data_IF_643158579497
#
_entry.id   IF_643158579497
#
_cell.length_a   1.000
_cell.length_b   1.000
_cell.length_c   1.000
_cell.angle_alpha   90.00
_cell.angle_beta   90.00
_cell.angle_gamma   90.00
#
_symmetry.space_group_name_H-M   'P 1'
#
loop_
_entity.id
_entity.type
_entity.pdbx_description
1 polymer ?
#
# COMPACT_ATOMS: atom_id res chain seq x y z
N UNK A 1 70.25 40.53 -28.33
CA UNK A 1 70.03 39.91 -26.98
C UNK A 1 69.18 39.17 -27.18
N UNK A 2 69.11 37.30 -27.30
CA UNK A 2 67.65 36.38 -27.51
C UNK A 2 67.00 36.43 -26.88
N UNK A 3 65.97 36.66 -26.25
CA UNK A 3 65.39 36.42 -25.46
C UNK A 3 64.51 35.18 -25.26
N UNK A 4 65.35 33.85 -24.59
CA UNK A 4 65.21 32.57 -24.52
C UNK A 4 63.73 32.52 -23.86
N UNK A 5 62.38 32.74 -23.94
CA UNK A 5 61.02 32.18 -23.34
C UNK A 5 61.28 30.75 -22.89
N UNK A 6 61.18 30.49 -20.99
CA UNK A 6 61.02 29.49 -20.65
C UNK A 6 60.12 28.79 -20.52
N UNK A 7 60.02 27.87 -21.88
CA UNK A 7 58.31 26.69 -21.25
C UNK A 7 58.42 26.38 -20.15
N UNK A 8 57.66 26.61 -18.54
CA UNK A 8 57.58 26.06 -17.41
C UNK A 8 56.62 25.08 -17.99
N UNK A 9 57.06 23.87 -17.48
CA UNK A 9 56.59 22.19 -17.51
C UNK A 9 55.30 22.27 -16.21
N UNK A 10 54.21 22.66 -16.99
CA UNK A 10 53.04 22.21 -16.65
C UNK A 10 53.14 20.57 -16.30
N UNK A 11 53.15 20.63 -14.87
CA UNK A 11 52.85 18.52 -14.43
C UNK A 11 51.28 18.32 -14.63
N UNK A 12 51.24 17.85 -15.81
CA UNK A 12 50.22 17.06 -16.43
C UNK A 12 49.77 15.71 -15.68
N UNK A 13 47.92 15.32 -15.25
CA UNK A 13 48.10 13.87 -15.38
C UNK A 13 48.58 12.92 -16.11
N UNK A 14 49.27 11.43 -15.63
CA UNK A 14 49.37 10.52 -16.40
C UNK A 14 48.36 9.21 -16.37
N UNK A 15 48.95 9.04 -17.73
CA UNK A 15 47.45 8.15 -18.58
C UNK A 15 47.23 7.18 -17.34
N UNK A 16 48.59 6.69 -16.50
CA UNK A 16 48.41 5.64 -15.21
C UNK A 16 47.26 6.44 -14.25
N UNK A 17 47.62 7.58 -13.81
CA UNK A 17 46.48 8.30 -12.95
C UNK A 17 45.34 8.14 -13.36
N UNK A 18 45.07 8.14 -14.71
CA UNK A 18 43.67 7.89 -15.19
C UNK A 18 43.42 6.74 -15.68
N UNK A 19 44.09 5.45 -15.63
CA UNK A 19 43.37 4.14 -15.58
C UNK A 19 43.45 3.46 -14.23
N UNK A 20 43.90 4.08 -13.01
CA UNK A 20 43.93 3.17 -12.57
C UNK A 20 42.12 4.28 -11.85
N UNK A 21 42.48 5.37 -11.79
CA UNK A 21 40.81 5.82 -11.33
C UNK A 21 39.67 5.53 -12.04
N UNK A 22 39.70 4.72 -13.72
CA UNK A 22 38.67 4.05 -13.89
C UNK A 22 38.37 2.87 -13.55
N UNK A 23 39.61 2.29 -13.40
CA UNK A 23 39.52 0.77 -12.70
C UNK A 23 39.05 0.65 -11.83
N UNK A 24 39.23 1.56 -10.78
CA UNK A 24 38.48 1.75 -9.49
C UNK A 24 37.05 2.31 -9.45
N UNK A 25 36.88 3.35 -10.27
CA UNK A 25 34.86 3.67 -10.57
C UNK A 25 34.76 2.42 -11.53
N UNK A 26 34.86 2.06 -11.94
CA UNK A 26 34.45 0.45 -12.93
C UNK A 26 34.05 -0.61 -11.92
N UNK A 27 34.64 -0.70 -10.85
CA UNK A 27 34.37 -1.82 -9.58
C UNK A 27 33.73 -1.61 -8.64
N UNK A 28 33.75 -0.25 -8.07
CA UNK A 28 32.54 0.97 -7.13
C UNK A 28 30.97 0.68 -8.13
N UNK A 29 30.93 1.02 -9.16
CA UNK A 29 29.88 1.21 -10.25
C UNK A 29 28.87 -0.31 -9.90
N UNK A 30 29.81 -1.28 -10.22
CA UNK A 30 28.93 -2.54 -9.69
C UNK A 30 27.71 -2.60 -8.93
N UNK A 31 28.91 -2.34 -7.45
CA UNK A 31 27.65 -2.78 -6.36
C UNK A 31 27.09 -1.42 -5.86
N UNK A 32 26.79 -0.32 -6.76
CA UNK A 32 26.31 0.39 -6.29
C UNK A 32 24.59 0.56 -6.33
N UNK A 33 23.96 -0.47 -6.42
CA UNK A 33 22.50 -0.47 -7.42
C UNK A 33 21.84 -0.41 -5.80
N UNK A 34 21.32 0.39 -5.83
CA UNK A 34 20.47 0.82 -4.08
C UNK A 34 19.56 -0.14 -4.24
N UNK A 35 18.67 -1.11 -3.54
CA UNK A 35 17.57 -1.56 -3.24
C UNK A 35 16.73 -1.22 -2.65
N UNK A 36 16.55 0.17 -3.37
CA UNK A 36 15.23 1.37 -3.26
C UNK A 36 13.81 0.49 -3.04
N UNK A 37 13.94 -0.43 -4.44
CA UNK A 37 12.58 -1.13 -4.40
C UNK A 37 12.03 -1.54 -3.43
N UNK A 38 13.05 -2.52 -2.71
CA UNK A 38 12.27 -3.57 -1.39
C UNK A 38 12.14 -2.46 0.15
N UNK A 39 12.70 -1.26 0.21
CA UNK A 39 12.12 -0.31 1.05
C UNK A 39 11.30 0.18 0.66
N UNK A 40 10.51 0.90 -0.57
CA UNK A 40 9.66 1.18 -1.10
C UNK A 40 8.44 0.58 -1.01
N UNK A 41 8.28 -1.05 -1.34
CA UNK A 41 7.63 -1.60 -1.13
C UNK A 41 6.95 -2.06 0.27
N UNK A 42 7.96 -2.21 1.39
CA UNK A 42 7.76 -2.55 2.64
C UNK A 42 6.87 -1.09 3.49
N UNK A 43 7.47 0.22 2.97
CA UNK A 43 6.68 1.33 3.57
C UNK A 43 5.19 1.39 3.09
N UNK A 44 5.09 0.69 1.63
CA UNK A 44 3.98 0.73 1.03
C UNK A 44 2.64 -0.53 2.14
N UNK A 45 3.12 -1.59 1.87
CA UNK A 45 3.08 -2.60 2.89
C UNK A 45 2.50 -2.27 4.49
N UNK A 46 3.48 -1.43 5.05
CA UNK A 46 2.64 -0.91 6.47
C UNK A 46 1.74 0.05 6.19
N UNK A 47 1.74 1.08 4.74
CA UNK A 47 0.56 1.82 4.75
C UNK A 47 -0.96 0.78 4.66
N UNK A 48 -0.63 -0.19 4.17
CA UNK A 48 -1.74 -1.16 3.53
C UNK A 48 -2.70 -1.73 5.33
N UNK A 49 -1.32 -1.91 6.48
CA UNK A 49 -1.70 -2.30 7.64
C UNK A 49 -2.47 -1.35 8.44
N UNK A 50 -1.52 -0.22 8.08
CA UNK A 50 -2.50 0.78 8.84
C UNK A 50 -3.73 1.67 7.76
N UNK A 51 -4.07 1.07 6.38
CA UNK A 51 -5.37 1.41 6.22
C UNK A 51 -6.31 0.16 6.61
N UNK A 52 -5.63 -1.05 7.06
CA UNK A 52 -6.61 -2.07 7.48
C UNK A 52 -7.05 -1.50 9.28
N UNK A 53 -5.92 -1.13 9.58
CA UNK A 53 -6.31 -1.02 11.22
C UNK A 53 -7.51 0.18 11.40
N UNK A 54 -7.58 0.91 10.27
CA UNK A 54 -8.78 2.40 10.05
C UNK A 54 -9.47 1.58 10.00
N UNK A 55 -9.69 0.83 8.98
CA UNK A 55 -10.97 0.44 8.24
C UNK A 55 -11.58 -0.53 9.57
N UNK A 56 -10.81 -1.35 10.34
CA UNK A 56 -11.53 -2.06 11.72
C UNK A 56 -11.56 -1.50 12.84
N UNK A 57 -10.79 -0.46 13.19
CA UNK A 57 -11.76 0.61 14.21
C UNK A 57 -13.15 1.33 13.52
N UNK A 58 -12.85 1.80 12.29
CA UNK A 58 -14.49 2.20 12.15
C UNK A 58 -15.27 1.33 11.77
N UNK A 59 -15.43 -0.40 11.28
CA UNK A 59 -16.45 -1.31 12.02
C UNK A 59 -16.48 -1.53 13.37
N UNK A 60 -15.59 -1.72 14.26
CA UNK A 60 -15.46 -1.94 15.64
C UNK A 60 -16.87 -0.80 15.95
N UNK A 61 -16.29 0.53 15.71
CA UNK A 61 -17.03 1.76 15.98
C UNK A 61 -18.48 2.13 15.45
N UNK A 62 -19.00 1.15 14.30
CA UNK A 62 -19.95 1.09 13.77
C UNK A 62 -20.91 0.33 14.63
N UNK A 63 -20.25 -0.98 14.68
CA UNK A 63 -20.78 -2.56 15.85
C UNK A 63 -21.44 -1.79 16.81
N UNK A 64 -20.53 -0.72 17.76
CA UNK A 64 -20.32 -0.45 18.73
C UNK A 64 -21.75 0.71 19.02
N UNK A 65 -22.07 1.54 18.30
CA UNK A 65 -22.97 2.24 18.47
C UNK A 65 -24.05 2.32 17.63
N UNK A 66 -24.57 0.99 16.89
CA UNK A 66 -25.28 0.55 16.23
C UNK A 66 -26.57 -0.18 16.98
N UNK A 67 -25.77 -0.50 17.96
CA UNK A 67 -26.61 -1.65 19.44
C UNK A 67 -25.71 -2.70 19.99
N UNK A 68 -24.68 -2.75 19.19
CA UNK A 68 -23.91 -4.11 19.71
C UNK A 68 -23.92 -5.52 18.09
N UNK A 69 -23.19 -6.51 18.44
CA UNK A 69 -22.98 -7.02 17.82
C UNK A 69 -24.33 -7.97 17.12
N UNK A 70 -25.43 -7.62 17.28
CA UNK A 70 -26.67 -8.26 16.45
C UNK A 70 -27.15 -6.44 15.16
N UNK A 71 -26.14 -5.43 15.02
CA UNK A 71 -26.53 -4.44 14.32
C UNK A 71 -25.48 -4.15 13.12
N UNK A 72 -25.37 -5.39 12.26
CA UNK A 72 -24.54 -5.04 11.41
C UNK A 72 -24.93 -4.40 9.94
N UNK A 73 -24.18 -3.79 8.93
CA UNK A 73 -24.75 -2.89 7.92
C UNK A 73 -24.74 -4.51 6.90
N UNK A 74 -25.41 -4.19 6.00
CA UNK A 74 -25.47 -4.96 5.03
C UNK A 74 -24.59 -4.48 4.17
N UNK A 75 -23.87 -4.88 3.19
CA UNK A 75 -23.19 -4.75 2.08
C UNK A 75 -23.37 -3.36 1.36
N UNK A 76 -24.45 -2.81 1.13
CA UNK A 76 -25.04 -1.95 0.20
C UNK A 76 -24.91 -0.83 1.08
N UNK A 77 -25.04 -0.93 2.34
CA UNK A 77 -24.98 0.23 3.50
C UNK A 77 -24.14 0.41 3.77
N UNK A 78 -23.34 -0.87 3.39
CA UNK A 78 -21.39 0.05 4.41
C UNK A 78 -20.95 0.21 3.48
N UNK A 79 -21.08 0.17 1.81
CA UNK A 79 -20.20 0.69 0.71
C UNK A 79 -20.73 2.19 0.98
N UNK A 80 -21.45 2.50 1.02
CA UNK A 80 -22.09 4.28 1.14
C UNK A 80 -21.68 4.70 2.25
N UNK A 81 -21.92 3.92 3.41
CA UNK A 81 -21.18 4.55 4.48
C UNK A 81 -19.62 4.66 4.56
N UNK A 82 -18.77 3.39 3.99
CA UNK A 82 -17.11 3.57 4.19
C UNK A 82 -16.91 4.74 2.75
N UNK A 83 -17.35 4.84 1.75
CA UNK A 83 -17.09 5.83 0.91
C UNK A 83 -17.63 7.22 1.36
N UNK A 84 -18.54 7.64 2.04
CA UNK A 84 -18.95 9.12 2.45
C UNK A 84 -17.46 8.87 3.80
N UNK A 85 -17.48 8.24 4.75
CA UNK A 85 -16.48 8.65 5.65
C UNK A 85 -15.39 8.86 5.39
N UNK A 86 -14.80 7.91 4.21
CA UNK A 86 -13.27 8.32 4.05
C UNK A 86 -13.27 9.13 2.34
N UNK A 87 -14.12 9.87 1.77
CA UNK A 87 -13.78 10.62 1.02
C UNK A 87 -13.67 9.57 -0.54
N UNK A 88 -14.12 8.52 -0.64
CA UNK A 88 -14.00 7.81 -1.38
C UNK A 88 -15.36 7.88 -3.20
N UNK A 89 -15.31 7.58 -3.58
CA UNK A 89 -16.09 7.31 -4.63
C UNK A 89 -16.91 5.90 -4.34
N UNK A 90 -18.23 6.05 -4.11
CA UNK A 90 -18.98 4.97 -4.23
C UNK A 90 -19.22 3.91 -5.09
N UNK A 91 -18.20 3.60 -6.40
CA UNK A 91 -18.61 2.51 -7.50
C UNK A 91 -16.43 1.90 -7.57
N UNK A 92 -16.20 2.87 -7.27
CA UNK A 92 -14.90 2.63 -7.55
C UNK A 92 -14.17 2.78 -6.19
N UNK A 93 -14.35 3.06 -4.98
CA UNK A 93 -13.49 3.19 -3.86
C UNK A 93 -12.14 3.94 -4.15
N UNK A 94 -12.06 4.75 -5.16
CA UNK A 94 -10.79 5.55 -5.49
C UNK A 94 -11.62 7.04 -4.47
N UNK A 95 -10.20 7.59 -3.83
CA UNK A 95 -10.54 8.73 -3.32
C UNK A 95 -10.77 10.24 -4.46
N UNK A 96 -12.03 10.51 -3.84
CA UNK A 96 -12.79 11.71 -4.11
C UNK A 96 -11.98 13.19 -3.85
N UNK A 97 -11.03 13.98 -4.44
CA UNK A 97 -10.31 15.18 -4.09
C UNK A 97 -9.11 14.53 -3.39
N UNK A 98 -8.28 16.02 -2.86
CA UNK A 98 -7.22 16.30 -2.76
C UNK A 98 -6.75 16.05 -1.30
N UNK A 99 -7.37 16.88 -0.27
CA UNK A 99 -6.85 16.82 1.03
C UNK A 99 -8.08 16.44 2.37
N UNK A 100 -8.78 15.48 2.28
CA UNK A 100 -9.80 15.19 3.02
C UNK A 100 -9.03 14.25 4.52
N UNK A 101 -8.55 14.75 5.79
CA UNK A 101 -7.49 13.74 6.55
C UNK A 101 -7.79 12.90 6.86
N UNK A 102 -9.68 11.99 6.69
CA UNK A 102 -9.59 10.98 6.66
C UNK A 102 -9.29 10.07 5.38
N UNK A 103 -9.05 10.62 4.50
CA UNK A 103 -8.82 10.09 3.17
C UNK A 103 -7.70 8.19 3.33
N UNK A 104 -8.77 7.32 2.95
CA UNK A 104 -7.75 5.68 2.68
C UNK A 104 -7.17 5.95 1.32
N UNK A 105 -6.17 5.71 0.97
CA UNK A 105 -5.48 5.49 -0.21
C UNK A 105 -4.91 4.45 -0.56
N UNK A 106 -5.19 3.50 -1.65
CA UNK A 106 -4.57 2.61 -1.95
C UNK A 106 -2.56 2.97 -2.10
N UNK A 107 -1.98 2.25 -1.38
CA UNK A 107 -0.26 2.93 -1.33
C UNK A 107 0.13 2.37 -2.23
N UNK A 108 -0.10 1.35 -3.29
CA UNK A 108 0.55 1.06 -4.56
C UNK A 108 0.45 1.84 -5.73
N UNK A 109 -1.17 2.01 -5.53
CA UNK A 109 -1.38 2.98 -6.69
C UNK A 109 -2.88 3.65 -6.35
N UNK A 110 -2.56 4.92 -6.23
CA UNK A 110 -4.07 5.99 -6.04
C UNK A 110 -5.12 6.12 -6.63
N UNK A 111 -4.81 5.22 -8.21
CA UNK A 111 -6.09 4.82 -8.68
C UNK A 111 -6.95 3.56 -9.05
N UNK A 112 -6.47 2.59 -8.06
CA UNK A 112 -6.72 1.62 -7.87
C UNK A 112 -7.80 1.98 -6.30
N UNK A 113 -8.74 1.07 -6.21
CA UNK A 113 -9.41 0.85 -4.93
C UNK A 113 -8.16 0.98 -3.68
N UNK A 114 -9.30 1.98 -2.76
CA UNK A 114 -8.38 1.75 -1.07
C UNK A 114 -8.85 0.44 -0.50
N UNK A 115 -10.38 0.27 -0.84
CA UNK A 115 -10.96 -0.76 -0.08
C UNK A 115 -12.02 -1.33 -0.97
N UNK A 116 -12.70 -2.41 -0.76
CA UNK A 116 -13.89 -3.45 -1.50
C UNK A 116 -14.39 -4.06 -0.10
N UNK A 117 -15.66 -3.90 -0.34
CA UNK A 117 -16.85 -4.38 0.39
C UNK A 117 -17.52 -5.28 -0.18
N UNK A 118 -17.36 -6.37 -0.11
CA UNK A 118 -17.84 -8.14 -0.75
C UNK A 118 -19.07 -8.65 0.64
N UNK A 119 -20.11 -8.79 -0.44
CA UNK A 119 -21.30 -9.32 0.44
C UNK A 119 -20.70 -10.83 0.39
N UNK A 120 -21.02 -11.29 1.50
CA UNK A 120 -20.91 -12.74 1.98
C UNK A 120 -21.71 -12.92 2.85
N UNK A 121 -22.93 -12.67 2.95
CA UNK A 121 -24.31 -12.45 3.72
C UNK A 121 -25.01 -13.54 3.11
N UNK A 122 -25.11 -13.42 1.41
CA UNK A 122 -25.80 -14.51 1.06
C UNK A 122 -25.40 -16.30 0.99
N UNK A 123 -23.54 -16.16 0.83
CA UNK A 123 -23.52 -17.36 0.91
C UNK A 123 -23.40 -18.72 1.91
N UNK A 124 -24.46 -19.63 1.62
CA UNK A 124 -24.24 -20.42 2.10
C UNK A 124 -23.42 -21.11 3.02
N UNK A 125 -22.06 -21.41 2.44
CA UNK A 125 -20.86 -21.63 2.38
C UNK A 125 -20.10 -21.00 3.01
N UNK A 126 -20.10 -20.01 3.16
CA UNK A 126 -18.81 -18.89 3.26
C UNK A 126 -19.66 -17.63 3.85
N UNK A 127 -20.51 -17.32 5.01
CA UNK A 127 -21.21 -16.36 5.25
C UNK A 127 -20.97 -16.37 6.65
N UNK A 128 -20.13 -17.27 7.54
CA UNK A 128 -20.27 -16.73 9.04
C UNK A 128 -18.65 -16.07 9.11
N UNK A 129 -18.23 -15.00 9.87
CA UNK A 129 -17.06 -14.77 10.35
C UNK A 129 -16.30 -15.52 10.47
N UNK A 130 -16.46 -16.82 11.40
CA UNK A 130 -15.35 -17.94 12.03
C UNK A 130 -15.14 -18.79 10.88
N UNK A 131 -16.02 -19.43 9.35
CA UNK A 131 -15.66 -19.90 9.05
C UNK A 131 -15.18 -19.41 7.65
N UNK A 132 -15.37 -18.12 7.26
CA UNK A 132 -15.00 -17.47 6.11
C UNK A 132 -13.66 -17.79 5.55
N UNK A 133 -13.32 -17.70 4.22
CA UNK A 133 -11.84 -18.03 4.13
C UNK A 133 -11.80 -16.69 3.12
N UNK A 134 -11.20 -15.72 3.54
CA UNK A 134 -10.09 -14.82 2.94
C UNK A 134 -9.58 -15.17 1.85
N UNK A 135 -10.10 -14.13 0.04
CA UNK A 135 -9.20 -14.55 -0.61
C UNK A 135 -8.46 -12.81 -1.49
N UNK A 136 -6.97 -13.06 -1.86
CA UNK A 136 -7.07 -11.70 -2.98
C UNK A 136 -7.61 -11.95 -4.82
N UNK A 137 -8.02 -12.80 -5.38
CA UNK A 137 -8.97 -13.11 -5.82
C UNK A 137 -9.39 -11.49 -6.66
N UNK A 138 -9.17 -11.22 -7.44
CA UNK A 138 -9.59 -10.19 -8.34
C UNK A 138 -9.53 -8.47 -7.28
N UNK A 139 -8.91 -8.81 -6.46
CA UNK A 139 -8.23 -7.65 -5.15
C UNK A 139 -7.09 -7.08 -6.11
N UNK A 140 -6.88 -5.76 -6.24
CA UNK A 140 -5.56 -5.14 -6.57
C UNK A 140 -4.62 -5.01 -4.91
N UNK A 141 -3.49 -4.90 -5.78
CA UNK A 141 -2.36 -4.67 -4.33
C UNK A 141 -2.24 -3.65 -3.98
N UNK A 142 -2.37 -3.92 -2.09
CA UNK A 142 -2.65 -2.43 -0.95
C UNK A 142 -4.75 -2.31 -1.25
N UNK A 143 -5.02 -2.56 -1.42
CA UNK A 143 -6.48 -2.73 -1.33
C UNK A 143 -7.03 -3.44 -0.05
N UNK A 144 -7.95 -2.99 0.80
CA UNK A 144 -8.32 -3.30 1.94
C UNK A 144 -9.83 -4.24 1.71
N UNK A 145 -9.77 -5.38 2.07
CA UNK A 145 -10.76 -5.76 1.74
C UNK A 145 -11.71 -6.43 2.91
N UNK A 146 -12.96 -6.24 2.62
CA UNK A 146 -13.86 -6.16 3.81
C UNK A 146 -15.10 -7.60 3.47
N UNK A 147 -15.49 -8.32 4.06
CA UNK A 147 -16.41 -9.33 3.84
C UNK A 147 -17.54 -9.11 5.13
N UNK A 148 -18.61 -8.93 4.31
CA UNK A 148 -19.60 -8.50 4.94
C UNK A 148 -20.60 -9.82 5.55
N UNK A 149 -20.22 -10.46 6.65
CA UNK A 149 -21.18 -11.46 6.85
C UNK A 149 -22.23 -11.62 7.51
N UNK A 150 -22.66 -12.77 8.17
CA UNK A 150 -24.45 -12.96 8.40
C UNK A 150 -24.23 -12.54 9.87
N UNK A 151 -23.14 -12.75 10.67
CA UNK A 151 -22.34 -12.27 11.86
C UNK A 151 -21.48 -11.42 12.17
N UNK A 152 -21.32 -10.96 11.13
CA UNK A 152 -20.10 -9.45 10.96
C UNK A 152 -19.60 -9.05 10.38
N UNK A 153 -17.96 -8.55 10.27
CA UNK A 153 -17.51 -8.71 9.66
C UNK A 153 -16.12 -8.76 9.13
N UNK A 154 -15.31 -9.53 7.94
CA UNK A 154 -13.94 -10.23 8.05
C UNK A 154 -12.99 -8.91 7.33
N UNK A 155 -11.98 -8.18 7.87
CA UNK A 155 -11.65 -7.58 6.88
C UNK A 155 -10.26 -7.72 7.19
N UNK A 156 -8.83 -7.75 5.84
CA UNK A 156 -7.79 -7.95 5.89
C UNK A 156 -7.65 -7.13 4.45
N UNK A 157 -5.74 -7.14 4.41
CA UNK A 157 -5.52 -6.25 3.50
C UNK A 157 -4.79 -7.05 2.24
N UNK A 158 -4.49 -6.59 1.47
CA UNK A 158 -3.72 -7.00 0.12
C UNK A 158 -2.25 -6.48 -0.09
N UNK A 159 -1.21 -7.44 -0.28
CA UNK A 159 0.01 -6.95 0.10
C UNK A 159 0.66 -6.76 -1.48
N UNK A 160 1.87 -6.25 -1.79
CA UNK A 160 2.53 -6.25 -3.27
C UNK A 160 2.35 -7.70 -3.95
N UNK A 161 2.58 -8.71 -3.34
CA UNK A 161 2.72 -9.85 -3.85
C UNK A 161 1.35 -10.97 -3.77
N UNK A 162 0.32 -10.43 -3.38
CA UNK A 162 -1.32 -10.69 -3.38
C UNK A 162 -1.50 -11.62 -2.35
N UNK A 163 -0.37 -11.49 -1.63
CA UNK A 163 -0.41 -12.13 0.14
C UNK A 163 -1.21 -11.50 0.53
N UNK A 164 -2.08 -12.21 1.67
CA UNK A 164 -3.00 -11.48 2.41
C UNK A 164 -2.41 -11.17 4.07
N UNK A 165 -2.54 -10.30 4.54
CA UNK A 165 -2.18 -9.14 5.65
C UNK A 165 -2.90 -10.04 6.98
N UNK A 166 -2.65 -9.50 8.13
CA UNK A 166 -3.18 -9.62 9.22
C UNK A 166 -4.98 -9.80 9.04
N UNK A 167 -5.76 -10.69 9.33
CA UNK A 167 -6.81 -10.94 8.80
C UNK A 167 -7.92 -10.66 10.53
N UNK A 168 -8.57 -9.81 10.46
CA UNK A 168 -9.49 -8.90 11.86
C UNK A 168 -11.00 -9.62 11.56
N UNK A 169 -11.31 -10.09 12.20
CA UNK A 169 -12.59 -10.08 13.06
C UNK A 169 -13.49 -9.16 13.89
N UNK A 170 -14.36 -8.88 13.15
CA UNK A 170 -15.44 -7.67 13.56
C UNK A 170 -17.08 -8.25 13.94
N UNK A 171 -17.20 -8.50 15.40
CA UNK A 171 -18.29 -9.14 15.78
C UNK A 171 -18.98 -8.11 16.34
#
# INVERSE_FOLDING_TARGET
MENVMKLEKKKGFTLIELMIVLAIIAILAVVLIPKSQIFKNNSKNAGVTTNVNTVRGYLETKVTNSGGADSYLNAATLKTAIASNFSLDSSTFVPTGSSSSEQLVNPFNKDNASVSVVDKSSDETNNKVDTVSPSSTGVNDGEVVIYVCKDGYVVFGVDKGGDLTQTFKVK
#
